data_IF_842701377514
#
_entry.id   IF_842701377514
#
_cell.length_a   1.000
_cell.length_b   1.000
_cell.length_c   1.000
_cell.angle_alpha   90.00
_cell.angle_beta   90.00
_cell.angle_gamma   90.00
#
_symmetry.space_group_name_H-M   'P 1'
#
loop_
_entity.id
_entity.type
_entity.pdbx_description
1 polymer ?
#
# COMPACT_ATOMS: atom_id res chain seq x y z
N UNK A 1 -18.66 -5.59 6.70
CA UNK A 1 -17.81 -5.13 7.17
C UNK A 1 -18.07 -3.73 8.14
N UNK A 2 -18.04 -3.96 9.36
CA UNK A 2 -18.43 -3.16 10.42
C UNK A 2 -16.79 -2.12 10.33
N UNK A 3 -17.43 -1.01 11.07
CA UNK A 3 -15.96 0.22 12.00
C UNK A 3 -14.85 -0.45 12.35
N UNK A 4 -15.31 -1.92 12.79
CA UNK A 4 -13.77 -2.58 13.90
C UNK A 4 -13.64 -4.06 12.78
N UNK A 5 -13.98 -3.99 11.51
CA UNK A 5 -13.57 -6.09 10.76
C UNK A 5 -12.55 -5.11 10.24
N UNK A 6 -11.18 -5.48 10.57
CA UNK A 6 -9.97 -5.47 9.81
C UNK A 6 -9.83 -5.80 8.30
N UNK A 7 -10.28 -7.51 8.49
CA UNK A 7 -9.95 -8.31 7.15
C UNK A 7 -11.28 -9.47 7.57
N UNK A 8 -11.18 -10.16 6.08
CA UNK A 8 -12.04 -11.46 6.17
C UNK A 8 -11.64 -11.79 5.52
N UNK A 9 -11.45 -13.62 6.10
CA UNK A 9 -10.68 -14.46 5.44
C UNK A 9 -11.37 -15.57 5.01
N UNK A 10 -11.70 -16.01 4.30
CA UNK A 10 -12.90 -17.21 3.28
C UNK A 10 -11.59 -18.20 2.99
N UNK A 11 -11.44 -19.76 3.50
CA UNK A 11 -11.00 -20.48 2.67
C UNK A 11 -11.66 -21.81 2.07
N UNK A 12 -11.49 -22.49 1.08
CA UNK A 12 -12.75 -23.54 0.47
C UNK A 12 -12.55 -24.15 1.96
N UNK A 13 -13.67 -25.23 2.05
CA UNK A 13 -13.43 -26.00 2.99
C UNK A 13 -13.52 -25.74 4.22
N UNK A 14 -13.37 -24.35 5.03
CA UNK A 14 -12.83 -23.57 6.04
C UNK A 14 -14.37 -22.72 6.82
N UNK A 15 -14.26 -22.91 7.75
CA UNK A 15 -14.85 -21.39 8.47
C UNK A 15 -14.39 -19.71 8.09
N UNK A 16 -15.67 -19.35 7.64
CA UNK A 16 -15.29 -17.91 7.75
C UNK A 16 -15.12 -17.11 9.09
N UNK A 17 -13.43 -16.54 8.69
CA UNK A 17 -13.34 -15.64 9.84
C UNK A 17 -12.93 -14.33 10.05
N UNK A 18 -13.85 -13.07 10.62
CA UNK A 18 -13.63 -11.90 10.48
C UNK A 18 -12.28 -11.63 11.41
N UNK A 19 -11.65 -10.68 10.84
CA UNK A 19 -10.32 -10.33 12.15
C UNK A 19 -10.88 -8.95 12.74
N UNK A 20 -11.52 -8.76 13.54
CA UNK A 20 -12.09 -7.57 14.30
C UNK A 20 -11.07 -6.95 15.51
N UNK A 21 -11.03 -5.62 15.77
CA UNK A 21 -10.77 -5.03 16.60
C UNK A 21 -10.00 -3.87 16.09
N UNK A 22 -8.69 -3.44 16.72
CA UNK A 22 -7.58 -2.33 16.34
C UNK A 22 -6.30 -3.20 16.29
N UNK A 23 -5.58 -2.14 15.70
CA UNK A 23 -4.02 -2.60 15.63
C UNK A 23 -3.39 -2.43 16.82
N UNK A 24 -3.18 -3.93 17.19
CA UNK A 24 -2.30 -4.01 18.33
C UNK A 24 -3.48 -4.96 19.36
N UNK A 25 -4.85 -4.98 19.14
CA UNK A 25 -5.73 -5.30 20.44
C UNK A 25 -6.68 -6.32 19.14
N UNK A 26 -6.84 -7.24 18.96
CA UNK A 26 -7.22 -7.87 18.12
C UNK A 26 -8.06 -9.10 18.11
N UNK A 27 -9.31 -9.64 17.61
CA UNK A 27 -9.68 -10.96 18.11
C UNK A 27 -10.06 -11.84 16.69
N UNK A 28 -10.22 -13.05 16.29
CA UNK A 28 -10.51 -13.78 15.13
C UNK A 28 -12.23 -14.03 15.54
N UNK A 29 -12.68 -13.56 14.37
CA UNK A 29 -14.76 -13.83 15.28
C UNK A 29 -14.96 -14.82 13.89
N UNK A 30 -15.85 -15.89 14.23
CA UNK A 30 -16.65 -16.71 12.77
C UNK A 30 -17.69 -16.05 12.56
N UNK A 31 -17.55 -15.72 11.06
CA UNK A 31 -18.58 -15.35 10.36
C UNK A 31 -19.87 -16.12 10.07
N UNK A 32 -19.71 -17.44 10.06
CA UNK A 32 -20.79 -18.56 9.73
C UNK A 32 -20.19 -19.65 10.59
N UNK A 33 -21.40 -20.34 10.55
CA UNK A 33 -21.17 -21.86 11.09
C UNK A 33 -21.33 -23.06 10.16
N UNK A 34 -21.01 -22.60 8.84
CA UNK A 34 -20.64 -23.68 7.79
C UNK A 34 -19.33 -23.29 7.08
N UNK A 35 -18.70 -24.31 6.84
CA UNK A 35 -17.19 -24.03 5.96
C UNK A 35 -17.70 -23.38 4.55
N UNK A 36 -17.24 -22.25 3.80
CA UNK A 36 -17.03 -22.33 2.47
C UNK A 36 -16.90 -23.48 1.72
N UNK A 37 -17.70 -23.03 0.74
CA UNK A 37 -17.67 -23.60 -0.50
C UNK A 37 -17.10 -22.86 -1.80
N UNK A 38 -16.35 -24.12 -2.31
CA UNK A 38 -16.00 -23.59 -3.98
C UNK A 38 -17.48 -22.97 -4.43
N UNK A 39 -18.44 -23.20 -4.84
CA UNK A 39 -19.12 -21.89 -5.62
C UNK A 39 -19.64 -21.06 -4.86
N UNK A 40 -19.72 -20.88 -3.56
CA UNK A 40 -20.24 -19.24 -2.76
C UNK A 40 -18.48 -18.30 -2.97
N UNK A 41 -17.69 -19.29 -3.20
CA UNK A 41 -16.25 -18.05 -3.29
C UNK A 41 -16.01 -17.52 -4.82
N UNK A 42 -16.38 -18.53 -5.79
CA UNK A 42 -16.48 -18.65 -7.23
C UNK A 42 -17.81 -17.68 -7.47
N UNK A 43 -19.05 -17.65 -6.72
CA UNK A 43 -19.88 -16.36 -6.98
C UNK A 43 -19.29 -15.12 -6.90
N UNK A 44 -18.72 -14.51 -5.63
CA UNK A 44 -18.18 -13.63 -4.87
C UNK A 44 -16.97 -13.22 -5.87
N UNK A 45 -15.90 -14.17 -6.43
CA UNK A 45 -15.00 -13.73 -7.27
C UNK A 45 -15.92 -13.24 -8.96
N UNK A 46 -16.54 -13.67 -8.85
CA UNK A 46 -17.27 -13.35 -10.12
C UNK A 46 -17.62 -11.85 -10.22
N UNK A 47 -18.58 -11.57 -8.99
CA UNK A 47 -18.90 -10.11 -8.75
C UNK A 47 -18.50 -9.22 -8.41
N UNK A 48 -17.02 -9.41 -7.82
CA UNK A 48 -15.86 -8.57 -7.51
C UNK A 48 -15.58 -8.26 -8.82
N UNK A 49 -15.26 -9.61 -9.57
CA UNK A 49 -14.25 -9.14 -10.81
C UNK A 49 -15.27 -8.08 -12.09
N UNK A 50 -16.58 -8.16 -11.44
CA UNK A 50 -17.89 -7.67 -12.63
C UNK A 50 -18.03 -6.41 -11.71
N UNK A 51 -17.95 -6.16 -10.69
CA UNK A 51 -17.94 -4.01 -10.29
C UNK A 51 -16.39 -3.92 -10.43
N UNK A 52 -15.34 -4.18 -10.60
CA UNK A 52 -14.01 -3.85 -11.06
C UNK A 52 -13.48 -3.99 -12.80
N UNK A 53 -14.62 -4.22 -13.26
CA UNK A 53 -14.41 -3.69 -14.84
C UNK A 53 -14.87 -1.97 -14.88
N UNK A 54 -15.70 -1.63 -13.72
CA UNK A 54 -15.35 -0.08 -14.22
C UNK A 54 -14.12 0.41 -13.40
N UNK A 55 -13.61 1.18 -14.39
CA UNK A 55 -12.42 1.68 -13.27
C UNK A 55 -12.61 2.67 -12.12
N UNK A 56 -13.69 3.50 -12.19
CA UNK A 56 -14.34 4.48 -11.59
C UNK A 56 -14.91 3.76 -9.69
N UNK A 57 -14.80 2.35 -9.92
CA UNK A 57 -15.14 1.68 -8.81
C UNK A 57 -14.72 0.97 -8.31
N UNK A 58 -13.56 0.14 -8.95
CA UNK A 58 -12.40 -0.62 -8.49
C UNK A 58 -11.16 -1.10 -10.17
N UNK A 59 -10.58 -1.39 -9.46
CA UNK A 59 -9.47 -2.36 -10.30
C UNK A 59 -8.83 -3.53 -9.93
N UNK A 60 -8.04 -3.97 -11.14
CA UNK A 60 -7.35 -5.33 -10.99
C UNK A 60 -6.04 -4.18 -10.88
N UNK A 61 -5.48 -4.74 -9.86
CA UNK A 61 -4.24 -4.42 -9.44
C UNK A 61 -3.38 -5.89 -10.11
N UNK A 62 -3.16 -7.13 -9.37
CA UNK A 62 -2.41 -7.90 -10.16
C UNK A 62 -3.29 -9.04 -10.76
N UNK A 63 -2.76 -9.80 -11.79
CA UNK A 63 -3.47 -10.55 -12.47
C UNK A 63 -2.36 -11.76 -12.79
N UNK A 64 -2.48 -12.72 -12.27
CA UNK A 64 -1.12 -13.95 -12.11
C UNK A 64 -2.17 -15.33 -12.38
N UNK A 65 -1.55 -16.49 -12.95
CA UNK A 65 -1.88 -17.28 -13.19
C UNK A 65 -1.97 -18.00 -10.86
N UNK A 66 -3.04 -18.27 -10.85
CA UNK A 66 -3.61 -18.79 -9.50
C UNK A 66 -3.49 -17.43 -8.61
N UNK A 67 -3.37 -16.89 -8.59
CA UNK A 67 -3.75 -14.75 -8.18
C UNK A 67 -3.79 -13.40 -8.53
N UNK A 68 -4.96 -13.48 -7.78
CA UNK A 68 -5.75 -11.96 -8.52
C UNK A 68 -5.95 -10.84 -7.48
N UNK A 69 -5.44 -9.81 -7.26
CA UNK A 69 -5.95 -8.78 -6.18
C UNK A 69 -6.74 -7.81 -7.13
N UNK A 70 -7.82 -7.33 -6.81
CA UNK A 70 -8.19 -6.41 -6.39
C UNK A 70 -8.56 -5.30 -5.82
N UNK A 71 -8.69 -3.93 -6.33
CA UNK A 71 -8.81 -2.60 -5.14
C UNK A 71 -10.29 -2.66 -5.69
N UNK A 72 -10.99 -2.41 -4.79
CA UNK A 72 -12.20 -1.72 -4.20
C UNK A 72 -12.67 -1.00 -3.78
N UNK A 73 -13.05 0.16 -4.04
CA UNK A 73 -12.78 1.03 -3.48
C UNK A 73 -11.70 1.35 -1.90
N UNK A 74 -11.76 1.18 -0.62
CA UNK A 74 -11.15 1.27 0.31
C UNK A 74 -10.54 -0.09 0.30
N UNK A 75 -11.31 -1.19 0.00
CA UNK A 75 -10.95 -2.80 0.09
C UNK A 75 -9.98 -3.22 -1.06
N UNK A 76 -9.10 -4.14 -0.45
CA UNK A 76 -7.82 -5.14 -0.98
C UNK A 76 -8.54 -6.17 -1.18
N UNK A 77 -8.57 -6.88 -1.99
CA UNK A 77 -9.39 -7.93 -2.10
C UNK A 77 -8.41 -9.05 -3.13
N UNK A 78 -7.94 -9.99 -2.51
CA UNK A 78 -6.87 -11.24 -2.57
C UNK A 78 -7.63 -12.13 -2.70
N UNK A 79 -7.66 -12.83 -3.95
CA UNK A 79 -8.09 -13.98 -4.71
C UNK A 79 -7.10 -15.00 -4.92
N UNK A 80 -6.68 -16.23 -4.16
CA UNK A 80 -5.40 -16.95 -4.53
C UNK A 80 -6.88 -18.57 -5.57
N UNK A 81 -5.86 -19.34 -5.74
CA UNK A 81 -6.23 -20.78 -6.49
C UNK A 81 -5.33 -21.67 -6.48
N UNK A 82 -5.39 -22.75 -6.87
CA UNK A 82 -4.58 -23.55 -7.29
C UNK A 82 -4.34 -23.63 -8.85
N UNK A 83 -2.32 -23.54 -9.06
CA UNK A 83 -1.55 -23.87 -8.39
C UNK A 83 -0.98 -23.46 -7.50
N UNK A 84 -1.28 -22.26 -7.06
CA UNK A 84 -0.94 -21.17 -6.36
C UNK A 84 -0.76 -21.17 -4.83
N UNK A 85 -2.06 -21.48 -4.75
CA UNK A 85 -2.45 -22.39 -3.33
C UNK A 85 -3.04 -23.46 -3.30
N UNK A 86 -3.38 -23.84 -1.53
CA UNK A 86 -3.07 -25.44 -1.95
C UNK A 86 -5.38 -25.51 -2.30
N UNK A 87 -6.00 -24.36 -2.42
CA UNK A 87 -7.20 -24.17 -1.77
C UNK A 87 -7.72 -22.87 -2.50
N UNK A 88 -8.96 -22.75 -3.02
CA UNK A 88 -9.44 -21.28 -3.11
C UNK A 88 -9.48 -20.34 -1.98
N UNK A 89 -9.06 -19.08 -1.88
CA UNK A 89 -9.62 -18.41 -0.82
C UNK A 89 -9.52 -17.05 -1.18
N UNK A 90 -10.19 -16.47 0.09
CA UNK A 90 -10.66 -15.21 -0.59
C UNK A 90 -10.45 -13.98 0.29
N UNK A 91 -9.15 -13.54 0.39
CA UNK A 91 -8.82 -12.36 2.03
C UNK A 91 -9.65 -10.98 1.11
N UNK A 92 -10.23 -10.72 2.50
CA UNK A 92 -10.92 -8.95 2.02
C UNK A 92 -10.00 -8.30 3.53
N UNK A 93 -9.07 -6.90 2.86
CA UNK A 93 -8.85 -6.65 4.35
C UNK A 93 -9.18 -5.10 4.05
N UNK A 94 -9.80 -3.94 4.92
CA UNK A 94 -9.88 -2.46 4.81
C UNK A 94 -9.02 -1.88 5.78
N UNK A 95 -8.28 -0.97 5.44
CA UNK A 95 -7.90 -0.19 6.05
C UNK A 95 -8.57 0.56 7.16
N UNK A 96 -8.33 0.67 8.75
CA UNK A 96 -9.31 0.77 9.74
C UNK A 96 -9.01 2.43 9.80
N UNK A 97 -7.84 3.07 9.85
CA UNK A 97 -7.48 4.12 10.00
C UNK A 97 -6.62 5.05 9.41
N UNK A 98 -7.50 6.24 9.45
CA UNK A 98 -6.53 7.43 8.80
C UNK A 98 -6.39 8.40 9.60
N UNK A 99 -4.86 8.67 9.53
CA UNK A 99 -4.24 9.25 10.62
C UNK A 99 -3.87 10.65 10.20
N UNK A 100 -3.97 12.31 10.56
CA UNK A 100 -3.06 12.81 10.22
C UNK A 100 -1.58 13.04 10.79
N UNK A 101 -1.06 13.60 9.86
CA UNK A 101 0.71 13.51 10.24
C UNK A 101 0.60 14.40 11.69
N UNK A 102 -0.62 15.54 12.19
CA UNK A 102 -0.35 15.59 13.57
C UNK A 102 -1.02 15.06 15.31
N UNK A 103 -1.50 13.89 14.61
CA UNK A 103 -2.08 12.82 15.26
C UNK A 103 -0.99 11.74 15.77
N UNK A 104 0.57 12.45 15.05
CA UNK A 104 1.50 11.11 15.49
C UNK A 104 2.64 12.49 16.52
N UNK A 105 2.40 12.99 17.06
CA UNK A 105 2.76 13.82 18.08
C UNK A 105 4.24 14.12 17.83
N UNK A 106 4.51 14.33 16.92
CA UNK A 106 6.13 14.21 15.81
C UNK A 106 6.80 15.72 17.30
N UNK A 107 7.83 15.36 17.34
CA UNK A 107 9.04 16.22 17.70
C UNK A 107 8.88 17.75 16.93
N UNK A 108 9.24 18.83 18.07
CA UNK A 108 9.07 20.10 17.33
C UNK A 108 10.77 20.17 16.22
N UNK A 109 11.75 19.58 16.51
CA UNK A 109 12.51 19.22 15.47
C UNK A 109 12.73 18.46 14.29
N UNK A 110 11.53 17.69 14.12
CA UNK A 110 11.12 16.56 13.18
C UNK A 110 9.91 17.42 12.27
N UNK A 111 8.82 18.27 13.01
CA UNK A 111 8.09 18.75 12.20
C UNK A 111 8.78 20.09 11.24
N UNK A 112 9.42 21.07 12.01
CA UNK A 112 10.30 21.72 11.15
C UNK A 112 11.11 21.65 10.42
N UNK A 113 11.89 20.10 10.11
CA UNK A 113 12.65 19.87 8.87
C UNK A 113 11.74 19.73 7.82
N UNK A 114 10.63 18.43 8.34
CA UNK A 114 9.50 18.66 7.21
C UNK A 114 9.14 19.88 6.81
N UNK A 115 8.60 20.59 7.69
CA UNK A 115 8.24 22.06 6.97
C UNK A 115 9.49 22.83 6.39
N UNK A 116 10.76 23.04 6.23
CA UNK A 116 11.68 23.67 5.41
C UNK A 116 11.74 22.72 4.54
N UNK A 117 11.52 21.58 3.98
CA UNK A 117 11.44 20.92 2.55
C UNK A 117 12.75 19.52 2.71
N UNK A 118 12.07 18.79 3.58
CA UNK A 118 12.99 17.50 3.95
C UNK A 118 13.05 17.07 2.09
N UNK A 119 13.89 16.59 1.50
CA UNK A 119 13.75 16.30 0.09
C UNK A 119 13.84 14.61 -0.09
N UNK A 120 14.84 13.80 1.21
CA UNK A 120 14.44 12.49 1.34
C UNK A 120 14.46 11.81 2.57
N UNK A 121 12.85 11.24 2.42
CA UNK A 121 12.33 10.95 3.84
C UNK A 121 12.51 9.18 3.83
N UNK A 122 12.95 8.63 4.70
CA UNK A 122 12.55 6.79 4.60
C UNK A 122 12.04 6.89 5.92
N UNK A 123 10.60 5.79 5.59
CA UNK A 123 10.12 5.62 6.17
C UNK A 123 9.80 3.90 7.10
N UNK A 124 10.42 3.33 7.62
CA UNK A 124 11.03 2.19 8.22
C UNK A 124 10.57 1.46 9.28
N UNK A 125 9.88 0.19 9.18
CA UNK A 125 9.60 -0.93 10.51
C UNK A 125 9.02 -2.00 9.85
N UNK A 126 8.91 -3.04 10.73
CA UNK A 126 7.87 -4.18 10.66
C UNK A 126 6.91 -3.92 9.86
N UNK A 127 6.39 -5.38 9.43
CA UNK A 127 5.37 -5.68 9.00
C UNK A 127 4.11 -5.04 9.77
N UNK A 128 2.64 -4.19 9.46
CA UNK A 128 1.87 -3.94 10.21
C UNK A 128 2.19 -2.90 11.72
N UNK A 129 3.43 -1.91 11.37
CA UNK A 129 3.99 -1.04 12.10
C UNK A 129 3.37 0.66 11.76
N UNK A 130 2.62 0.45 10.97
CA UNK A 130 1.90 1.86 10.54
C UNK A 130 2.39 2.57 9.57
N UNK A 131 3.29 2.10 8.53
CA UNK A 131 4.29 2.66 7.81
C UNK A 131 3.46 3.70 6.42
N UNK A 132 2.96 2.58 5.94
CA UNK A 132 2.17 2.97 4.74
C UNK A 132 0.94 4.47 5.44
N UNK A 133 0.27 4.09 6.57
CA UNK A 133 -0.78 4.86 6.92
C UNK A 133 0.36 6.14 7.42
N UNK A 134 1.59 6.49 8.08
CA UNK A 134 2.52 7.50 8.17
C UNK A 134 2.62 8.08 6.84
N UNK A 135 2.67 7.37 5.65
CA UNK A 135 3.57 7.83 4.17
C UNK A 135 2.53 8.67 3.64
N UNK A 136 0.93 8.05 3.57
CA UNK A 136 -0.12 8.40 3.62
C UNK A 136 -0.61 9.62 4.38
N UNK A 137 -0.03 9.73 5.47
CA UNK A 137 -0.51 11.01 6.35
C UNK A 137 0.49 11.93 5.91
N UNK A 138 1.69 11.78 5.12
CA UNK A 138 3.11 12.76 4.93
C UNK A 138 2.53 13.32 3.26
N UNK A 139 1.76 12.22 3.01
CA UNK A 139 1.79 13.12 1.39
C UNK A 139 0.07 13.82 1.28
N UNK A 140 -0.68 13.60 2.11
CA UNK A 140 -1.28 14.76 2.69
C UNK A 140 -1.36 16.34 3.29
N UNK A 141 0.09 15.96 3.89
CA UNK A 141 0.24 16.98 4.73
C UNK A 141 1.18 18.26 3.50
N UNK A 142 1.65 17.54 2.99
CA UNK A 142 2.51 18.27 1.89
C UNK A 142 1.34 18.82 0.67
N UNK A 143 0.33 17.92 0.12
CA UNK A 143 -0.82 18.83 -0.66
C UNK A 143 -1.09 19.72 0.07
N UNK A 144 -1.54 20.06 1.23
CA UNK A 144 -2.36 21.11 2.16
C UNK A 144 -1.53 21.94 2.19
N UNK A 145 0.12 21.82 2.04
CA UNK A 145 1.08 22.78 1.27
C UNK A 145 1.49 23.16 0.39
N UNK A 146 0.34 22.73 -0.66
CA UNK A 146 0.64 23.05 -1.79
C UNK A 146 1.82 22.68 -2.83
N UNK A 147 1.81 21.63 -2.52
CA UNK A 147 2.98 20.64 -3.26
C UNK A 147 1.85 19.36 -4.22
N UNK A 148 3.08 19.71 -5.28
CA UNK A 148 2.37 18.62 -6.24
C UNK A 148 3.13 17.08 -5.89
N UNK A 149 1.72 16.20 -5.20
CA UNK A 149 2.47 14.40 -4.61
C UNK A 149 2.13 13.84 -5.64
N UNK A 150 2.62 12.56 -5.51
CA UNK A 150 2.47 11.44 -6.22
C UNK A 150 3.31 10.42 -5.55
N UNK A 151 2.67 9.25 -5.71
CA UNK A 151 2.66 8.00 -5.48
C UNK A 151 3.17 6.77 -6.54
N UNK A 152 4.07 5.95 -5.94
CA UNK A 152 4.65 4.63 -7.08
C UNK A 152 4.11 3.61 -5.61
N UNK A 153 3.17 2.77 -6.22
CA UNK A 153 2.62 1.50 -5.36
C UNK A 153 2.73 0.90 -6.35
N UNK A 154 2.40 -0.73 -5.95
CA UNK A 154 2.18 -2.25 -5.91
C UNK A 154 1.89 -3.21 -5.53
N UNK A 155 0.28 -3.31 -4.35
CA UNK A 155 -0.77 -2.84 -5.43
C UNK A 155 -1.19 -1.33 -5.04
N UNK A 156 -1.47 -0.58 -5.61
CA UNK A 156 -2.03 0.70 -5.23
C UNK A 156 -3.11 0.97 -4.15
N UNK A 157 -2.93 1.02 -2.97
CA UNK A 157 -3.61 0.84 -2.09
C UNK A 157 -3.16 2.37 -0.83
N UNK A 158 -2.49 2.88 -0.86
CA UNK A 158 -2.31 4.20 0.50
C UNK A 158 -3.64 5.00 -0.31
N UNK A 159 -4.28 5.41 1.39
CA UNK A 159 -5.55 6.10 1.61
C UNK A 159 -5.10 7.33 1.24
N UNK A 160 -5.26 8.17 0.08
CA UNK A 160 -5.12 9.71 0.33
C UNK A 160 -5.87 9.97 -0.26
N UNK A 161 -5.86 11.57 -1.02
CA UNK A 161 -6.79 12.27 -1.18
C UNK A 161 -7.09 12.44 -3.22
N UNK A 162 -7.73 12.63 -3.68
CA UNK A 162 -7.90 12.64 -4.92
C UNK A 162 -6.66 13.69 -5.68
N UNK A 163 -6.68 14.63 -5.55
CA UNK A 163 -5.38 15.66 -5.52
C UNK A 163 -4.22 14.58 -6.11
N UNK A 164 -4.11 13.04 -5.30
CA UNK A 164 -2.41 13.14 -5.52
C UNK A 164 -2.97 11.86 -6.56
N UNK A 165 -2.47 11.95 -7.24
CA UNK A 165 -2.13 10.74 -8.40
C UNK A 165 -1.27 8.77 -8.03
N UNK A 166 -2.06 8.44 -7.76
CA UNK A 166 -1.14 7.12 -7.21
C UNK A 166 -0.67 6.35 -8.53
N UNK A 167 0.74 5.94 -9.02
CA UNK A 167 0.99 5.35 -10.22
C UNK A 167 1.58 3.81 -9.73
N UNK A 168 0.98 3.01 -10.43
CA UNK A 168 1.32 1.46 -10.55
C UNK A 168 2.38 1.31 -11.72
N UNK A 169 3.40 -0.06 -11.38
CA UNK A 169 4.88 -0.40 -12.49
C UNK A 169 4.09 0.18 -13.99
N UNK A 170 4.63 0.30 -14.56
CA UNK A 170 4.44 0.67 -16.54
C UNK A 170 5.16 -0.56 -16.63
N UNK A 171 4.13 -1.23 -17.35
CA UNK A 171 4.53 -3.03 -18.09
C UNK A 171 5.57 -3.62 -17.24
N UNK A 172 4.96 -3.45 -15.95
CA UNK A 172 5.48 -4.47 -14.32
C UNK A 172 6.92 -3.81 -13.83
N UNK A 173 7.31 -2.21 -14.48
CA UNK A 173 8.53 -1.78 -14.00
C UNK A 173 7.73 -0.45 -13.30
N UNK A 174 8.79 -0.03 -12.52
CA UNK A 174 8.63 1.43 -11.88
C UNK A 174 9.38 2.32 -12.58
N UNK A 175 10.86 1.07 -13.41
CA UNK A 175 12.09 2.06 -14.03
C UNK A 175 11.15 2.80 -14.93
N UNK A 176 10.59 1.88 -15.91
CA UNK A 176 9.54 2.78 -16.92
C UNK A 176 8.51 3.51 -16.71
N UNK A 177 8.48 4.14 -15.27
CA UNK A 177 6.92 5.10 -15.05
C UNK A 177 8.13 6.27 -14.31
N UNK A 178 9.52 6.17 -14.55
CA UNK A 178 10.42 7.44 -14.34
C UNK A 178 9.94 8.40 -15.04
N UNK A 179 10.83 8.21 -16.17
CA UNK A 179 10.62 9.22 -17.42
C UNK A 179 9.31 10.22 -17.40
N UNK A 180 8.81 9.68 -17.22
CA UNK A 180 6.74 9.51 -17.61
C UNK A 180 6.86 10.86 -16.13
N UNK A 181 6.90 10.22 -14.85
CA UNK A 181 7.00 10.87 -13.56
C UNK A 181 7.82 11.87 -13.58
N UNK A 182 8.70 12.34 -13.94
CA UNK A 182 9.68 13.69 -13.99
C UNK A 182 9.20 14.40 -15.17
N UNK A 183 8.66 14.11 -16.16
CA UNK A 183 7.89 14.76 -17.03
C UNK A 183 6.25 15.75 -16.18
N UNK A 184 6.00 14.81 -15.02
CA UNK A 184 4.83 15.54 -14.63
C UNK A 184 5.23 16.56 -13.52
N UNK A 185 6.74 16.30 -13.38
CA UNK A 185 7.18 17.23 -12.33
C UNK A 185 6.77 17.41 -11.07
N UNK A 186 6.43 16.34 -10.11
CA UNK A 186 5.75 16.59 -8.44
C UNK A 186 7.04 16.81 -7.78
N UNK A 187 6.22 17.57 -6.96
CA UNK A 187 7.13 18.62 -6.04
C UNK A 187 7.56 17.05 -4.64
N UNK A 188 6.70 16.01 -4.23
CA UNK A 188 7.27 15.28 -4.03
C UNK A 188 6.57 13.40 -4.59
N UNK A 189 7.07 12.49 -3.96
CA UNK A 189 6.65 11.24 -4.70
C UNK A 189 6.90 10.03 -3.28
N UNK A 190 5.59 9.68 -3.20
CA UNK A 190 5.65 8.23 -2.28
C UNK A 190 6.14 7.19 -2.58
N UNK A 191 7.05 6.61 -2.72
CA UNK A 191 7.35 5.21 -2.70
C UNK A 191 7.01 4.03 -1.88
N UNK A 192 6.04 3.38 -1.98
CA UNK A 192 5.27 2.66 -1.03
C UNK A 192 6.20 1.71 -1.26
N UNK A 193 7.03 0.54 -0.46
CA UNK A 193 7.39 -0.39 -0.48
C UNK A 193 8.59 -0.77 -1.46
N UNK A 194 9.21 0.10 -1.21
CA UNK A 194 11.05 -0.49 -1.27
C UNK A 194 11.68 -1.73 -1.65
N UNK A 195 11.96 -2.42 -2.15
CA UNK A 195 12.32 -4.05 -2.10
C UNK A 195 13.53 -3.82 -2.77
N UNK A 196 13.02 -4.10 -3.95
CA UNK A 196 14.54 -4.48 -4.92
C UNK A 196 15.40 -3.38 -5.30
N UNK A 197 16.64 -3.68 -5.93
CA UNK A 197 17.52 -3.25 -6.19
C UNK A 197 16.91 -1.82 -7.08
N UNK A 198 16.08 -2.11 -8.03
CA UNK A 198 15.53 -1.91 -9.43
C UNK A 198 14.98 -0.25 -8.38
N UNK A 199 14.07 -0.65 -7.53
CA UNK A 199 13.39 0.21 -6.40
C UNK A 199 14.40 1.41 -6.33
N UNK A 200 15.17 1.25 -5.00
CA UNK A 200 16.36 2.01 -5.35
C UNK A 200 17.29 2.34 -5.77
N UNK A 201 17.46 2.12 -7.02
CA UNK A 201 17.44 3.10 -8.17
C UNK A 201 16.79 4.38 -8.38
N UNK A 202 15.56 3.56 -8.80
CA UNK A 202 14.68 4.62 -9.22
C UNK A 202 14.09 5.62 -8.18
N UNK A 203 14.44 5.68 -7.00
CA UNK A 203 14.40 6.40 -6.07
C UNK A 203 15.43 7.33 -6.08
N UNK A 204 17.35 6.66 -6.41
CA UNK A 204 17.65 7.32 -6.24
C UNK A 204 17.87 8.41 -7.35
N UNK A 205 17.39 7.63 -8.51
CA UNK A 205 17.01 8.75 -10.01
C UNK A 205 16.20 10.08 -9.98
N UNK A 206 15.00 9.52 -9.23
CA UNK A 206 13.95 10.77 -8.89
C UNK A 206 14.50 11.95 -8.00
N UNK A 207 15.68 11.42 -6.77
CA UNK A 207 15.80 12.36 -5.95
C UNK A 207 16.84 13.05 -6.48
N UNK A 208 17.51 11.90 -7.53
CA UNK A 208 19.38 13.26 -8.20
C UNK A 208 18.14 13.92 -9.55
N UNK A 209 17.64 13.86 -9.67
CA UNK A 209 16.48 14.73 -10.54
C UNK A 209 15.63 15.73 -9.59
N UNK A 210 15.78 16.15 -8.35
CA UNK A 210 15.38 17.40 -7.54
C UNK A 210 13.78 16.63 -7.14
N UNK A 211 13.42 15.75 -7.14
CA UNK A 211 12.16 15.29 -6.41
C UNK A 211 12.33 14.87 -5.13
N UNK A 212 11.57 15.33 -4.40
CA UNK A 212 11.53 14.82 -2.56
C UNK A 212 10.67 13.37 -2.51
N UNK A 213 11.74 13.01 -2.36
CA UNK A 213 11.45 10.99 -2.10
C UNK A 213 10.96 10.84 -1.03
N UNK A 214 9.25 9.89 -0.79
CA UNK A 214 9.50 9.84 0.60
C UNK A 214 9.37 7.82 0.79
N UNK A 215 10.41 7.64 1.10
CA UNK A 215 10.33 5.81 0.81
C UNK A 215 10.16 4.99 2.07
N UNK A 216 9.04 4.03 1.88
CA UNK A 216 8.70 3.06 2.59
C UNK A 216 9.43 1.63 2.46
N UNK A 217 10.07 1.13 3.77
CA UNK A 217 10.79 -0.12 3.31
C UNK A 217 10.56 -0.86 4.83
N UNK A 218 10.58 -1.78 5.07
CA UNK A 218 10.72 -3.18 5.84
C UNK A 218 12.17 -3.21 6.08
N UNK A 219 12.16 -2.62 7.41
CA UNK A 219 13.65 -3.30 8.54
C UNK A 219 13.03 -2.88 9.91
N UNK A 220 13.80 -3.68 10.78
CA UNK A 220 13.94 -3.93 12.06
C UNK A 220 14.30 -2.70 12.82
N UNK A 221 15.27 -2.51 12.12
CA UNK A 221 16.11 -1.01 13.58
C UNK A 221 16.53 0.21 11.90
N UNK A 222 16.33 1.66 12.63
CA UNK A 222 16.87 2.55 11.46
C UNK A 222 18.07 2.11 11.11
N UNK A 223 19.12 1.27 11.65
CA UNK A 223 20.46 0.96 11.31
C UNK A 223 20.21 -0.05 9.76
N UNK A 224 19.06 -0.69 10.18
CA UNK A 224 19.16 -1.72 9.04
C UNK A 224 18.76 -0.70 7.83
N UNK A 225 17.53 0.16 7.96
CA UNK A 225 17.26 0.86 6.51
C UNK A 225 18.25 1.88 6.53
N UNK A 226 19.38 2.26 7.14
CA UNK A 226 20.09 2.75 6.39
C UNK A 226 21.36 1.97 5.44
N UNK A 227 21.62 0.56 6.49
CA UNK A 227 22.49 -0.41 5.88
C UNK A 227 21.75 -0.58 4.43
N UNK A 228 20.56 -0.82 4.04
CA UNK A 228 19.64 -1.15 2.75
C UNK A 228 20.26 0.22 1.35
N UNK A 229 20.07 0.52 2.29
CA UNK A 229 20.55 2.08 1.03
C UNK A 229 21.87 2.16 0.67
N UNK A 230 22.77 2.04 1.69
CA UNK A 230 24.31 2.24 1.76
C UNK A 230 25.22 1.25 0.52
N UNK A 231 24.20 0.13 0.69
CA UNK A 231 24.82 -1.00 -0.04
C UNK A 231 24.06 -0.91 -1.74
N UNK A 232 23.53 -0.04 -1.97
CA UNK A 232 22.13 -0.36 -2.82
C UNK A 232 22.36 0.94 -3.69
N UNK A 233 22.71 2.51 -3.17
CA UNK A 233 22.86 3.44 -4.06
C UNK A 233 23.95 4.06 -3.98
N UNK A 234 24.73 4.49 -5.15
CA UNK A 234 25.81 5.45 -4.82
C UNK A 234 25.89 5.97 -4.51
N UNK A 235 26.44 6.49 -3.34
CA UNK A 235 26.53 8.36 -2.90
C UNK A 235 27.34 8.75 -3.18
#
# INVERSE_FOLDING_TARGET
FDEHTMSVHMKEGVMPVAKRGVPGDFHLEPLDNKPATRNELTSIVREVSELCRNPEIGTVEVSLDGATVYQYGSYRIAVTKPPFSDGMEITVVKPIVKLRIQDYHLSIKLQNRLDEGAEGIVIAGPPGSGKSTFASSLAEYYVDRSKIVKTFESPRDLQVKKEITQYGPLEGSFENAVDILLLVRPDYTVFDEVRRRTDFEVFSDMRLAGVGMIGVLHASTSLDAIQRFIGRIEL
#
